data_IF_505029024899
#
_entry.id   IF_505029024899
#
_cell.length_a   1.000
_cell.length_b   1.000
_cell.length_c   1.000
_cell.angle_alpha   90.00
_cell.angle_beta   90.00
_cell.angle_gamma   90.00
#
_symmetry.space_group_name_H-M   'P 1'
#
loop_
_entity.id
_entity.type
_entity.pdbx_description
1 polymer ?
#
# COMPACT_ATOMS: atom_id res chain seq x y z
N UNK A 1 13.14 -0.21 2.24
CA UNK A 1 12.96 -1.28 2.34
C UNK A 1 12.21 -1.46 0.82
N UNK A 2 13.25 -0.63 0.24
CA UNK A 2 12.66 -1.35 -1.02
C UNK A 2 12.84 -2.79 -1.80
N UNK A 3 13.24 -3.77 -1.06
CA UNK A 3 13.18 -5.41 -1.39
C UNK A 3 12.02 -6.05 -0.83
N UNK A 4 11.08 -5.20 -0.17
CA UNK A 4 9.73 -5.80 0.64
C UNK A 4 8.80 -6.29 -0.13
N UNK A 5 8.54 -7.51 0.20
CA UNK A 5 6.84 -7.67 -0.99
C UNK A 5 5.83 -7.02 -0.22
N UNK A 6 4.91 -6.97 -0.39
CA UNK A 6 3.52 -6.45 -0.12
C UNK A 6 2.77 -7.25 1.18
N UNK A 7 3.03 -8.71 0.70
CA UNK A 7 2.80 -9.20 2.54
C UNK A 7 3.97 -9.01 3.65
N UNK A 8 4.78 -8.82 3.24
CA UNK A 8 6.01 -8.90 4.16
C UNK A 8 5.61 -7.20 4.77
N UNK A 9 4.98 -6.07 3.86
CA UNK A 9 4.60 -5.40 4.78
C UNK A 9 3.42 -5.10 5.47
N UNK A 10 2.18 -6.07 5.07
CA UNK A 10 1.46 -5.88 5.93
C UNK A 10 1.50 -6.66 7.32
N UNK A 11 2.67 -7.40 7.16
CA UNK A 11 3.13 -8.25 8.33
C UNK A 11 3.70 -7.40 9.65
N UNK A 12 4.78 -6.35 8.34
CA UNK A 12 5.24 -5.27 9.19
C UNK A 12 4.59 -4.41 10.25
N UNK A 13 3.64 -4.11 9.40
CA UNK A 13 2.76 -3.00 10.04
C UNK A 13 1.39 -3.62 11.19
N UNK A 14 1.59 -4.87 11.01
CA UNK A 14 0.78 -5.88 12.15
C UNK A 14 1.62 -5.60 13.05
N UNK A 15 2.67 -5.77 13.10
CA UNK A 15 3.96 -6.25 14.29
C UNK A 15 3.66 -4.87 14.72
N UNK A 16 3.63 -3.37 14.32
CA UNK A 16 3.85 -2.29 14.34
C UNK A 16 2.54 -1.85 15.26
N UNK A 17 1.76 -1.80 14.49
CA UNK A 17 0.53 -2.11 15.56
C UNK A 17 0.47 -2.71 16.78
N UNK A 18 0.75 -3.79 16.69
CA UNK A 18 0.65 -4.38 18.08
C UNK A 18 1.57 -3.96 18.81
N UNK A 19 2.65 -3.47 18.40
CA UNK A 19 3.85 -2.74 19.45
C UNK A 19 3.40 -1.61 20.21
N UNK A 20 2.68 -0.76 19.17
CA UNK A 20 2.23 0.57 19.61
C UNK A 20 0.69 0.28 20.32
N UNK A 21 0.11 -0.80 20.66
CA UNK A 21 -0.69 -1.12 21.72
C UNK A 21 -1.84 -0.14 20.54
N UNK A 22 -2.10 0.02 19.38
CA UNK A 22 -3.02 0.03 18.66
C UNK A 22 -4.59 -0.99 19.05
N UNK A 23 -5.35 -0.28 19.29
CA UNK A 23 -6.83 -1.22 19.63
C UNK A 23 -7.20 -1.67 18.15
N UNK A 24 -6.60 -2.32 17.35
CA UNK A 24 -7.01 -2.97 16.21
C UNK A 24 -8.41 -4.18 16.17
N UNK A 25 -9.41 -3.90 15.68
CA UNK A 25 -10.82 -4.58 15.30
C UNK A 25 -9.31 -6.42 14.54
N UNK A 26 -10.25 -7.30 15.04
CA UNK A 26 -10.01 -8.26 14.45
C UNK A 26 -10.83 -9.14 13.47
N UNK A 27 -11.03 -10.01 12.10
CA UNK A 27 -11.86 -10.55 11.66
C UNK A 27 -12.03 -11.71 12.74
N UNK A 28 -13.98 -12.40 12.44
CA UNK A 28 -13.97 -12.79 12.92
C UNK A 28 -13.59 -14.59 12.55
N UNK A 29 -14.02 -15.33 13.15
CA UNK A 29 -13.60 -16.98 12.99
C UNK A 29 -12.42 -17.97 13.23
N UNK A 30 -11.88 -18.82 13.19
CA UNK A 30 -10.75 -19.74 13.52
C UNK A 30 -9.33 -18.62 13.06
N UNK A 31 -9.56 -18.31 12.76
CA UNK A 31 -8.15 -17.42 12.30
C UNK A 31 -8.41 -16.21 12.01
N UNK A 32 -8.34 -15.40 12.80
CA UNK A 32 -8.63 -13.67 13.91
C UNK A 32 -6.97 -12.86 13.08
N UNK A 33 -7.30 -12.36 12.31
CA UNK A 33 -6.32 -10.80 11.81
C UNK A 33 -6.90 -9.97 11.78
N UNK A 34 -6.11 -8.72 11.92
CA UNK A 34 -6.47 -7.64 11.76
C UNK A 34 -6.71 -6.95 10.90
N UNK A 35 -7.77 -6.31 11.13
CA UNK A 35 -8.89 -5.12 10.03
C UNK A 35 -7.97 -4.38 9.54
N UNK A 36 -6.95 -4.97 8.41
CA UNK A 36 -6.52 -3.88 7.89
C UNK A 36 -6.24 -4.17 5.91
N UNK A 37 -6.69 -2.96 5.36
CA UNK A 37 -6.41 -2.71 3.74
C UNK A 37 -5.66 -1.58 3.36
N UNK A 38 -4.68 -1.99 2.87
CA UNK A 38 -3.79 -1.15 1.76
C UNK A 38 -4.38 -1.03 0.15
N UNK A 39 -4.61 0.57 0.28
CA UNK A 39 -4.93 1.16 -1.30
C UNK A 39 -4.31 0.38 -2.37
N UNK A 40 -3.33 0.34 -2.23
CA UNK A 40 -2.91 -0.74 -3.45
C UNK A 40 -1.50 -1.42 -3.07
N UNK A 41 -0.66 -2.51 -3.34
CA UNK A 41 -0.35 -3.18 -2.76
C UNK A 41 1.32 -2.55 -3.78
N UNK A 42 2.56 -2.67 -2.73
CA UNK A 42 3.46 -1.87 -3.43
C UNK A 42 4.71 -3.22 -3.46
N UNK A 43 5.03 -3.14 -5.30
CA UNK A 43 5.56 -3.94 -5.25
C UNK A 43 7.40 -4.07 -5.20
N UNK A 44 8.08 -5.18 -5.06
CA UNK A 44 9.43 -5.20 -4.86
C UNK A 44 10.27 -4.71 -5.58
N UNK A 45 10.87 -3.67 -5.31
CA UNK A 45 11.86 -2.90 -6.02
C UNK A 45 11.61 -1.38 -6.07
N UNK A 46 9.94 -1.52 -6.24
CA UNK A 46 9.61 0.32 -6.05
C UNK A 46 9.52 0.65 -4.38
N UNK A 47 9.56 2.16 -4.67
CA UNK A 47 10.24 2.87 -3.46
C UNK A 47 8.97 3.89 -3.59
N UNK A 48 8.14 4.35 -2.35
CA UNK A 48 6.54 5.34 -2.52
C UNK A 48 6.98 6.29 -1.17
N UNK A 49 6.45 7.32 -1.81
CA UNK A 49 6.24 8.22 -1.14
C UNK A 49 5.13 8.76 -0.25
N UNK A 50 3.78 7.62 -0.92
CA UNK A 50 2.36 7.94 -0.22
C UNK A 50 1.65 6.58 -0.76
N UNK A 51 1.74 5.83 0.86
CA UNK A 51 0.52 5.19 0.61
C UNK A 51 -0.22 5.11 1.24
N UNK A 52 -1.36 4.31 1.67
CA UNK A 52 -2.30 4.26 2.15
C UNK A 52 -2.64 3.15 2.71
N UNK A 53 -3.60 3.41 3.99
CA UNK A 53 -4.35 1.72 4.18
C UNK A 53 -5.40 2.43 5.37
N UNK A 54 -6.40 1.39 5.06
CA UNK A 54 -7.63 1.44 6.05
C UNK A 54 -7.49 0.67 7.28
N UNK A 55 -7.54 1.40 8.41
CA UNK A 55 -7.56 0.35 9.72
C UNK A 55 -8.77 0.72 10.69
N UNK A 56 -9.53 -0.32 10.82
CA UNK A 56 -10.61 -0.62 11.57
C UNK A 56 -10.21 -0.91 13.29
N UNK A 57 -10.36 -0.24 13.97
CA UNK A 57 -9.76 0.08 15.11
C UNK A 57 -11.09 0.20 16.55
N UNK A 58 -11.42 -0.77 17.32
CA UNK A 58 -12.26 -0.66 18.69
C UNK A 58 -12.25 0.79 19.46
N UNK A 59 -10.89 1.27 19.50
CA UNK A 59 -11.38 2.70 20.08
C UNK A 59 -10.33 3.29 19.75
N UNK A 60 -9.68 4.73 19.74
CA UNK A 60 -8.27 5.70 19.27
C UNK A 60 -8.70 6.93 20.12
N UNK A 61 -7.30 7.29 20.28
CA UNK A 61 -6.78 8.67 21.38
C UNK A 61 -6.54 9.76 19.85
N UNK A 62 -6.29 10.80 20.67
CA UNK A 62 -5.94 11.66 19.25
C UNK A 62 -5.63 11.89 18.63
N UNK A 63 -5.49 11.95 17.12
CA UNK A 63 -4.37 11.76 15.89
C UNK A 63 -3.12 11.93 16.33
N UNK A 64 -2.98 12.97 17.02
CA UNK A 64 -1.36 13.15 16.86
C UNK A 64 -0.29 12.08 17.86
N UNK A 65 -1.24 11.67 18.87
CA UNK A 65 -1.16 10.98 20.06
C UNK A 65 -0.68 9.04 19.27
N UNK A 66 -1.63 9.21 18.43
CA UNK A 66 -1.62 7.80 17.61
C UNK A 66 -0.75 7.94 16.43
N UNK A 67 -0.07 8.86 15.79
CA UNK A 67 0.87 9.17 14.80
C UNK A 67 2.00 9.21 15.27
N UNK A 68 2.31 9.63 16.85
CA UNK A 68 3.87 9.60 17.81
C UNK A 68 3.98 8.39 17.85
N UNK A 69 2.86 7.59 18.43
CA UNK A 69 3.16 6.70 19.21
C UNK A 69 3.22 5.43 17.56
N UNK A 70 2.99 5.41 16.99
CA UNK A 70 3.10 4.46 15.91
C UNK A 70 4.38 4.38 15.16
N UNK A 71 4.54 5.65 15.06
CA UNK A 71 6.09 6.29 14.13
C UNK A 71 7.16 5.80 15.65
N UNK A 72 6.83 5.92 16.84
CA UNK A 72 8.09 5.15 18.17
C UNK A 72 8.53 3.60 17.39
N UNK A 73 7.54 3.15 17.07
CA UNK A 73 7.59 1.82 16.95
C UNK A 73 8.31 1.74 15.28
N UNK A 74 8.05 1.88 14.14
CA UNK A 74 8.47 2.16 12.64
C UNK A 74 10.31 2.03 12.85
N UNK A 75 10.71 1.25 11.67
CA UNK A 75 12.11 1.40 11.27
C UNK A 75 11.98 2.44 10.76
N UNK A 76 14.07 2.57 10.72
CA UNK A 76 14.23 3.66 9.82
C UNK A 76 13.62 3.65 8.44
N UNK A 77 13.18 4.32 7.72
CA UNK A 77 13.02 5.02 6.53
C UNK A 77 11.62 4.44 6.45
N UNK A 78 10.35 4.01 7.37
CA UNK A 78 9.11 3.99 7.73
C UNK A 78 8.60 5.02 8.37
N UNK A 79 7.89 5.89 7.39
CA UNK A 79 6.66 7.09 8.72
C UNK A 79 4.92 7.20 8.01
N UNK A 80 4.70 7.16 9.28
CA UNK A 80 3.49 7.37 9.25
C UNK A 80 3.24 9.16 8.91
N UNK A 81 2.61 9.83 7.95
CA UNK A 81 2.58 11.06 7.73
C UNK A 81 1.30 11.74 8.42
N UNK A 82 0.50 10.79 8.64
CA UNK A 82 -1.30 10.98 9.17
C UNK A 82 -1.84 10.11 9.34
N UNK A 83 -3.07 10.51 10.60
CA UNK A 83 -3.77 9.24 11.28
C UNK A 83 -5.20 10.20 11.10
N UNK A 84 -6.14 9.38 10.73
CA UNK A 84 -7.14 10.15 10.28
C UNK A 84 -8.51 9.49 10.38
N UNK A 85 -9.30 9.90 11.22
CA UNK A 85 -10.70 8.86 11.55
C UNK A 85 -11.55 9.19 9.92
N UNK A 86 -12.22 8.55 9.52
CA UNK A 86 -13.01 8.24 8.35
C UNK A 86 -14.18 8.54 8.89
N UNK A 87 -14.97 9.04 7.78
CA UNK A 87 -16.35 8.73 8.19
C UNK A 87 -17.20 7.69 8.16
N UNK A 88 -18.03 7.34 8.69
CA UNK A 88 -18.63 6.01 8.74
C UNK A 88 -19.46 4.84 7.23
N UNK A 89 -19.86 6.49 6.38
CA UNK A 89 -19.78 5.92 5.12
C UNK A 89 -18.90 6.07 3.93
N UNK A 90 -17.48 6.18 4.55
CA UNK A 90 -16.27 6.19 3.56
C UNK A 90 -15.66 5.11 2.77
N UNK A 91 -15.43 4.87 1.50
CA UNK A 91 -15.05 4.01 0.44
C UNK A 91 -14.27 3.61 1.43
N UNK A 92 -13.52 2.66 1.11
CA UNK A 92 -12.08 1.66 1.65
C UNK A 92 -11.23 2.73 0.66
N UNK A 93 -9.94 2.39 1.08
CA UNK A 93 -8.57 3.10 0.49
C UNK A 93 -8.56 2.47 -0.88
N UNK A 94 -8.76 1.26 -1.25
CA UNK A 94 -8.22 0.41 -2.38
C UNK A 94 -9.07 1.38 -3.51
N UNK A 95 -10.28 1.76 -3.25
CA UNK A 95 -12.01 1.63 -4.47
C UNK A 95 -11.67 3.42 -4.32
N UNK A 96 -11.11 4.09 -4.28
CA UNK A 96 -11.06 5.14 -4.11
C UNK A 96 -9.82 5.63 -4.99
N UNK A 97 -8.69 4.83 -4.94
CA UNK A 97 -7.54 5.44 -5.87
C UNK A 97 -7.85 5.09 -7.11
N UNK A 98 -7.54 6.44 -8.14
CA UNK A 98 -7.66 7.05 -9.17
C UNK A 98 -6.23 6.74 -9.99
N UNK A 99 -5.53 6.69 -10.07
CA UNK A 99 -4.49 6.65 -10.81
C UNK A 99 -3.28 6.99 -9.31
N UNK A 100 -1.82 6.63 -10.13
CA UNK A 100 -0.73 6.33 -9.72
C UNK A 100 0.50 7.20 -10.56
N UNK A 101 1.49 8.00 -9.84
CA UNK A 101 2.76 8.27 -11.15
C UNK A 101 3.56 7.55 -10.82
N UNK A 102 4.43 7.25 -11.66
CA UNK A 102 5.80 6.44 -11.46
C UNK A 102 7.19 6.93 -11.84
N UNK A 103 8.18 7.32 -11.38
CA UNK A 103 9.30 7.45 -12.15
C UNK A 103 10.31 6.50 -12.67
N UNK A 104 10.82 5.75 -13.26
CA UNK A 104 11.34 4.95 -13.95
C UNK A 104 12.80 5.60 -14.09
N UNK A 105 13.98 4.95 -13.55
CA UNK A 105 15.43 5.36 -13.74
C UNK A 105 15.89 4.49 -14.60
N UNK A 106 16.45 4.09 -15.74
CA UNK A 106 16.82 3.54 -17.05
C UNK A 106 17.49 4.27 -17.46
N UNK A 107 18.91 3.06 -17.86
CA UNK A 107 19.66 3.50 -18.59
C UNK A 107 19.08 2.32 -20.31
N UNK A 108 18.07 1.70 -20.09
CA UNK A 108 18.03 0.95 -21.57
C UNK A 108 17.57 1.32 -22.39
N UNK A 109 16.83 2.66 -22.72
CA UNK A 109 16.32 3.23 -23.88
C UNK A 109 16.33 4.64 -23.80
N UNK A 110 17.24 5.35 -24.81
CA UNK A 110 16.85 6.50 -24.78
C UNK A 110 15.84 7.63 -25.09
N UNK A 111 15.97 8.83 -25.39
CA UNK A 111 14.57 9.61 -25.93
C UNK A 111 13.86 9.11 -26.79
N UNK A 112 14.68 9.08 -28.09
CA UNK A 112 14.44 8.26 -29.59
C UNK A 112 13.38 7.33 -29.08
N UNK A 113 13.64 6.44 -28.81
CA UNK A 113 12.83 4.85 -28.54
C UNK A 113 11.43 5.41 -27.85
N UNK A 114 12.24 6.41 -26.92
CA UNK A 114 11.04 7.05 -25.94
C UNK A 114 9.67 7.35 -27.01
N UNK A 115 10.27 8.70 -27.98
CA UNK A 115 9.09 9.31 -28.51
C UNK A 115 8.72 8.54 -29.72
N UNK A 116 9.03 7.04 -29.89
CA UNK A 116 9.09 6.15 -31.28
C UNK A 116 7.40 5.42 -30.77
N UNK A 117 7.92 5.41 -29.36
CA UNK A 117 6.83 4.72 -28.14
C UNK A 117 5.86 5.10 -27.99
N UNK A 118 5.63 6.73 -27.59
CA UNK A 118 4.82 7.22 -27.26
C UNK A 118 3.77 7.84 -28.07
N UNK A 119 4.39 7.68 -30.08
CA UNK A 119 3.45 8.03 -30.55
C UNK A 119 2.69 7.10 -31.59
N UNK A 120 2.60 6.09 -31.22
CA UNK A 120 1.84 4.94 -31.30
C UNK A 120 0.62 5.56 -31.58
N UNK A 121 -0.27 5.10 -32.15
CA UNK A 121 -1.94 5.60 -32.24
C UNK A 121 -2.76 4.36 -31.01
N UNK A 122 -1.93 3.32 -30.60
CA UNK A 122 -2.19 2.33 -29.74
C UNK A 122 -1.30 1.60 -29.28
N UNK A 123 -1.14 1.74 -27.87
CA UNK A 123 -0.17 0.81 -27.25
C UNK A 123 -0.86 -0.82 -26.78
N UNK A 124 -0.36 -1.87 -26.69
CA UNK A 124 -1.19 -2.79 -26.94
C UNK A 124 0.04 -4.09 -26.61
N UNK A 125 -0.47 -4.38 -25.10
CA UNK A 125 0.00 -4.98 -24.41
C UNK A 125 -0.26 -6.87 -24.67
N UNK A 126 0.00 -7.63 -24.65
CA UNK A 126 0.05 -9.28 -24.08
C UNK A 126 -0.27 -9.28 -22.63
N UNK A 127 -1.14 -9.83 -22.17
CA UNK A 127 -1.15 -10.28 -20.70
C UNK A 127 -1.79 -11.63 -20.62
N UNK A 128 -0.61 -12.31 -19.74
CA UNK A 128 -1.31 -14.22 -19.26
C UNK A 128 -1.99 -13.89 -18.27
N UNK A 129 -2.99 -14.35 -18.46
CA UNK A 129 -3.87 -14.52 -17.09
C UNK A 129 -3.79 -16.19 -17.34
N UNK A 130 -4.13 -16.27 -15.31
CA UNK A 130 -4.10 -17.43 -14.90
C UNK A 130 -5.41 -18.81 -15.46
N UNK A 131 -6.46 -18.11 -16.45
CA UNK A 131 -6.90 -18.73 -16.81
C UNK A 131 -6.77 -19.27 -18.03
N UNK A 132 -5.79 -18.66 -18.92
CA UNK A 132 -5.33 -19.48 -20.00
C UNK A 132 -4.65 -20.56 -19.74
N UNK A 133 -4.39 -21.27 -18.43
CA UNK A 133 -3.69 -22.25 -18.24
C UNK A 133 -5.00 -23.73 -18.35
N UNK A 134 -5.77 -23.41 -18.63
CA UNK A 134 -6.90 -24.45 -18.12
C UNK A 134 -7.54 -25.28 -19.98
N UNK A 135 -6.91 -25.06 -20.36
CA UNK A 135 -6.61 -25.38 -21.62
C UNK A 135 -6.04 -27.23 -22.22
#
# INVERSE_FOLDING_TARGET
MKFIGHLDMVRYFQKVMRRSEVDVAYSEGFSPHQKMSFAAPLSVGVLSRGEYFDLEVNSTESSKVMLERINAQNAEGVEVLSYKLLPDDAKNAMSVVAGADYKVYTDLFDQNMLDAFMNQDQIIVLKKTKKAKRK
#
